data_IF_355110032710
#
_entry.id   IF_355110032710
#
_cell.length_a   1.000
_cell.length_b   1.000
_cell.length_c   1.000
_cell.angle_alpha   90.00
_cell.angle_beta   90.00
_cell.angle_gamma   90.00
#
_symmetry.space_group_name_H-M   'P 1'
#
loop_
_entity.id
_entity.type
_entity.pdbx_description
1 polymer ?
#
# COMPACT_ATOMS: atom_id res chain seq x y z
N UNK A 1 9.12 18.68 -0.33
CA UNK A 1 7.71 17.33 -0.02
C UNK A 1 8.33 15.95 0.47
N UNK A 2 8.64 16.93 1.84
CA UNK A 2 9.67 15.71 2.69
C UNK A 2 8.70 14.67 2.99
N UNK A 3 6.99 14.41 3.36
CA UNK A 3 6.97 12.68 3.42
C UNK A 3 6.70 12.34 2.45
N UNK A 4 6.49 12.80 1.23
CA UNK A 4 5.95 11.44 -0.26
C UNK A 4 7.34 11.59 -0.75
N UNK A 5 8.57 12.11 -0.59
CA UNK A 5 10.14 12.02 -1.23
C UNK A 5 10.52 11.02 -1.84
N UNK A 6 10.18 9.86 -0.65
CA UNK A 6 10.54 8.33 -0.77
C UNK A 6 10.05 7.37 -1.67
N UNK A 7 8.72 7.70 -1.99
CA UNK A 7 7.93 7.20 -2.45
C UNK A 7 7.46 7.81 -4.07
N UNK A 8 7.24 9.22 -3.89
CA UNK A 8 7.29 10.17 -5.21
C UNK A 8 8.87 10.64 -5.88
N UNK A 9 9.30 8.99 -6.88
CA UNK A 9 10.32 8.83 -7.34
C UNK A 9 10.13 9.31 -8.51
N UNK A 10 9.20 9.68 -9.11
CA UNK A 10 8.87 10.48 -11.24
C UNK A 10 8.51 11.69 -10.87
N UNK A 11 8.23 12.75 -11.71
CA UNK A 11 8.14 13.44 -12.31
C UNK A 11 6.15 13.51 -11.98
N UNK A 12 6.17 14.30 -10.77
CA UNK A 12 4.90 14.53 -10.33
C UNK A 12 4.08 15.96 -10.73
N UNK A 13 2.66 15.52 -11.05
CA UNK A 13 2.16 16.46 -11.78
C UNK A 13 1.14 17.28 -10.26
N UNK A 14 1.63 18.55 -9.79
CA UNK A 14 0.97 19.44 -9.15
C UNK A 14 0.57 20.64 -9.73
N UNK A 15 -0.35 21.30 -8.88
CA UNK A 15 -1.20 22.38 -9.51
C UNK A 15 -0.24 23.38 -9.56
N UNK A 16 -0.93 24.10 -10.84
CA UNK A 16 0.06 25.47 -10.82
C UNK A 16 -0.23 26.57 -9.88
N UNK A 17 0.61 27.18 -9.88
CA UNK A 17 0.06 28.79 -8.84
C UNK A 17 -1.36 29.26 -9.33
N UNK A 18 -2.14 29.57 -8.58
CA UNK A 18 -2.70 30.60 -8.65
C UNK A 18 -3.22 31.44 -7.84
N UNK A 19 -3.61 32.78 -7.71
CA UNK A 19 -3.89 34.02 -6.98
C UNK A 19 -5.05 33.44 -5.80
N UNK A 20 -6.15 32.49 -6.14
CA UNK A 20 -7.40 32.29 -5.44
C UNK A 20 -7.02 31.57 -4.33
N UNK A 21 -6.23 30.55 -4.66
CA UNK A 21 -5.76 29.52 -3.37
C UNK A 21 -4.06 29.31 -3.29
N UNK A 22 -3.49 30.62 -2.79
CA UNK A 22 -2.14 30.61 -2.72
C UNK A 22 -1.51 29.78 -1.59
N UNK A 23 -1.92 28.54 -0.94
CA UNK A 23 -2.08 27.71 -0.15
C UNK A 23 -2.11 26.52 -0.91
N UNK A 24 -2.43 26.69 -2.05
CA UNK A 24 -2.46 25.32 -2.84
C UNK A 24 -1.01 25.25 -3.51
N UNK A 25 0.12 24.57 -2.44
CA UNK A 25 1.57 24.55 -2.95
C UNK A 25 1.82 23.18 -3.27
N UNK A 26 2.92 22.70 -3.87
CA UNK A 26 3.56 21.46 -3.04
C UNK A 26 3.58 21.27 -1.90
N UNK A 27 4.34 22.08 -1.11
CA UNK A 27 5.14 22.02 0.31
C UNK A 27 3.38 21.48 1.58
N UNK A 28 3.00 22.66 1.00
CA UNK A 28 1.36 22.35 1.88
C UNK A 28 0.31 21.47 1.94
N UNK A 29 0.49 20.96 0.03
CA UNK A 29 -0.05 19.89 0.02
C UNK A 29 0.78 18.68 0.77
N UNK A 30 1.64 18.28 1.06
CA UNK A 30 3.19 17.26 1.12
C UNK A 30 2.18 17.43 3.09
N UNK A 31 2.71 18.53 3.36
CA UNK A 31 2.31 18.59 4.70
C UNK A 31 0.82 18.68 5.21
N UNK A 32 -0.36 18.42 4.32
CA UNK A 32 -1.98 18.21 4.59
C UNK A 32 -1.75 16.71 4.56
N UNK A 33 -0.90 15.82 3.35
CA UNK A 33 -0.76 14.49 3.25
C UNK A 33 -0.18 13.80 4.55
N UNK A 34 0.99 14.18 4.92
CA UNK A 34 1.94 14.28 5.97
C UNK A 34 0.33 13.83 7.29
N UNK A 35 -0.23 15.09 7.60
CA UNK A 35 -0.90 15.29 8.65
C UNK A 35 -2.16 14.38 8.94
N UNK A 36 -2.85 14.34 7.56
CA UNK A 36 -3.77 13.38 7.17
C UNK A 36 -3.77 11.74 7.25
N UNK A 37 -2.30 11.62 7.25
CA UNK A 37 -1.76 10.24 7.27
C UNK A 37 -1.80 9.75 8.82
N UNK A 38 -0.41 10.20 9.56
CA UNK A 38 -0.24 10.49 11.06
C UNK A 38 -2.18 11.08 11.43
N UNK A 39 -2.56 11.58 10.94
CA UNK A 39 -4.20 11.24 11.65
C UNK A 39 -4.74 10.35 11.74
N UNK A 40 -5.40 9.50 10.73
CA UNK A 40 -5.89 8.33 10.27
C UNK A 40 -5.10 7.21 11.13
N UNK A 41 -3.90 7.12 10.81
CA UNK A 41 -2.97 5.92 11.94
C UNK A 41 -3.06 5.95 13.51
N UNK A 42 -2.92 7.29 14.15
CA UNK A 42 -3.56 7.07 15.58
C UNK A 42 -5.00 6.79 15.71
N UNK A 43 -5.76 7.45 14.61
CA UNK A 43 -7.46 7.39 15.32
C UNK A 43 -7.38 5.78 15.13
N UNK A 44 -7.35 5.08 14.36
CA UNK A 44 -7.84 3.46 14.05
C UNK A 44 -6.40 2.59 14.60
N UNK A 45 -5.29 3.10 15.02
CA UNK A 45 -4.48 2.46 16.38
C UNK A 45 -5.15 2.53 17.73
N UNK A 46 -5.82 3.61 17.70
CA UNK A 46 -6.70 4.03 19.36
C UNK A 46 -7.83 3.24 19.22
N UNK A 47 -8.51 2.91 18.19
CA UNK A 47 -9.81 2.43 18.25
C UNK A 47 -9.55 0.81 18.22
N UNK A 48 -8.51 0.51 17.52
CA UNK A 48 -8.03 -1.34 17.68
C UNK A 48 -7.56 -1.40 18.65
N UNK A 49 -7.23 -0.78 19.65
CA UNK A 49 -6.53 -0.91 21.00
C UNK A 49 -7.43 -0.75 21.97
N UNK A 50 -8.71 -0.54 22.00
CA UNK A 50 -9.80 -0.12 22.93
C UNK A 50 -9.88 -1.64 23.65
N UNK A 51 -9.70 -1.27 24.63
CA UNK A 51 -10.28 -2.33 25.68
C UNK A 51 -11.70 -2.62 26.23
N UNK A 52 -12.25 -1.71 26.33
CA UNK A 52 -13.73 -1.26 25.98
C UNK A 52 -14.42 -2.31 25.24
N UNK A 53 -14.38 -2.18 23.88
CA UNK A 53 -14.70 -2.47 22.68
C UNK A 53 -14.54 -4.15 23.05
N UNK A 54 -13.24 -4.53 23.09
CA UNK A 54 -12.75 -5.81 23.50
C UNK A 54 -14.13 -6.45 25.07
N UNK A 55 -13.72 -5.86 25.70
CA UNK A 55 -14.60 -6.29 26.88
C UNK A 55 -16.20 -6.29 26.46
N UNK A 56 -16.77 -5.37 25.78
CA UNK A 56 -18.07 -5.70 25.32
C UNK A 56 -18.32 -6.74 24.41
N UNK A 57 -17.11 -6.98 23.37
CA UNK A 57 -17.73 -8.08 22.80
C UNK A 57 -17.96 -7.40 21.30
N UNK A 58 -17.83 -6.13 21.26
CA UNK A 58 -18.27 -5.63 19.90
C UNK A 58 -16.81 -4.86 18.88
N UNK A 59 -17.76 -4.89 18.28
CA UNK A 59 -16.51 -4.20 16.60
C UNK A 59 -16.21 -2.71 16.58
N UNK A 60 -14.97 -2.20 15.95
CA UNK A 60 -14.95 -1.00 15.42
C UNK A 60 -16.55 -0.47 15.43
N UNK A 61 -17.38 -0.51 15.12
CA UNK A 61 -18.79 0.00 14.84
C UNK A 61 -19.42 -0.38 15.51
N UNK A 62 -19.19 -0.53 16.81
CA UNK A 62 -20.44 -0.80 18.51
C UNK A 62 -21.28 -1.80 18.22
N UNK A 63 -21.31 -2.77 17.45
CA UNK A 63 -21.86 -3.63 17.52
C UNK A 63 -21.26 -5.17 17.43
N UNK A 64 -22.08 -6.36 17.66
CA UNK A 64 -21.33 -7.60 18.51
C UNK A 64 -20.50 -8.30 17.05
N UNK A 65 -19.12 -8.36 17.75
CA UNK A 65 -17.59 -9.20 17.04
C UNK A 65 -16.49 -8.36 17.13
N UNK A 66 -15.67 -8.99 16.90
CA UNK A 66 -14.18 -8.69 17.24
C UNK A 66 -13.79 -7.45 16.24
N UNK A 67 -12.61 -6.76 17.02
CA UNK A 67 -12.08 -5.69 16.55
C UNK A 67 -10.85 -6.00 15.93
N UNK A 68 -10.72 -5.29 14.80
CA UNK A 68 -9.84 -5.81 13.59
C UNK A 68 -8.57 -5.06 13.45
N UNK A 69 -7.54 -5.53 13.89
CA UNK A 69 -6.49 -4.71 14.25
C UNK A 69 -5.75 -4.85 12.74
N UNK A 70 -5.52 -3.77 12.47
CA UNK A 70 -5.36 -3.28 10.82
C UNK A 70 -3.73 -2.55 10.97
N UNK A 71 -4.19 -1.12 11.62
CA UNK A 71 -2.98 -0.34 11.80
C UNK A 71 -1.87 -0.51 12.83
N UNK A 72 -2.50 -0.82 13.86
CA UNK A 72 -2.00 -1.37 15.39
C UNK A 72 -0.61 -2.28 14.81
N UNK A 73 0.22 -1.55 15.20
CA UNK A 73 1.41 -3.00 15.29
C UNK A 73 1.88 -3.55 13.37
N UNK A 74 1.30 -3.05 12.40
CA UNK A 74 1.44 -3.32 11.16
C UNK A 74 1.56 -2.26 10.49
N UNK A 75 3.51 -2.23 10.22
CA UNK A 75 4.29 -1.57 9.52
C UNK A 75 3.44 -1.49 7.76
N UNK A 76 3.79 -2.92 7.70
CA UNK A 76 2.98 -2.88 5.82
C UNK A 76 2.12 -2.14 5.18
N UNK A 77 0.79 -2.50 6.14
CA UNK A 77 -0.54 -1.97 6.37
C UNK A 77 -0.43 0.31 6.19
N UNK A 78 0.71 0.41 7.25
CA UNK A 78 1.00 2.23 7.18
C UNK A 78 2.18 2.76 6.31
N UNK A 79 2.83 1.56 5.73
CA UNK A 79 3.40 2.28 4.67
C UNK A 79 2.72 1.71 3.30
N UNK A 80 1.57 1.17 3.08
CA UNK A 80 0.71 0.80 2.01
C UNK A 80 0.06 2.07 2.27
N UNK A 81 -0.74 2.22 3.03
CA UNK A 81 -1.44 3.61 3.27
C UNK A 81 -0.89 4.62 2.62
N UNK A 82 0.64 4.84 3.39
CA UNK A 82 1.10 6.08 3.08
C UNK A 82 1.20 6.13 1.45
N UNK A 83 2.10 5.27 0.63
CA UNK A 83 1.78 4.48 -0.89
C UNK A 83 1.00 5.02 -1.16
N UNK A 84 -0.60 5.00 -0.88
CA UNK A 84 -1.79 5.41 -1.35
C UNK A 84 -1.75 6.57 -1.65
N UNK A 85 -1.99 6.60 -0.21
CA UNK A 85 -1.87 8.68 -0.36
C UNK A 85 -0.89 9.13 -0.83
N UNK A 86 -0.15 9.38 -0.72
CA UNK A 86 1.23 9.83 -1.81
C UNK A 86 0.88 9.50 -2.93
N UNK A 87 0.73 8.53 -4.10
CA UNK A 87 0.87 8.22 -5.50
C UNK A 87 -0.86 9.21 -5.49
N UNK A 88 -1.47 8.89 -4.91
CA UNK A 88 -3.10 9.54 -4.93
C UNK A 88 -3.22 10.93 -4.96
N UNK A 89 -2.05 11.66 -4.08
CA UNK A 89 -2.08 13.38 -4.36
C UNK A 89 -0.96 13.69 -4.90
N UNK A 90 -0.10 13.16 -5.47
CA UNK A 90 0.89 13.50 -6.18
C UNK A 90 1.12 12.02 -7.68
N UNK A 91 -0.01 12.34 -8.45
CA UNK A 91 0.60 11.71 -9.47
C UNK A 91 1.64 11.94 -10.79
N UNK A 92 1.33 10.54 -11.44
CA UNK A 92 2.65 10.82 -12.43
C UNK A 92 2.41 11.57 -13.39
N UNK A 93 3.29 12.56 -13.63
CA UNK A 93 2.75 13.02 -15.54
C UNK A 93 3.44 12.54 -16.56
N UNK A 94 2.42 12.24 -17.35
CA UNK A 94 2.92 12.01 -18.87
C UNK A 94 3.55 13.49 -19.49
N UNK A 95 4.16 12.51 -20.68
CA UNK A 95 4.91 13.78 -21.62
C UNK A 95 4.17 15.09 -21.87
N UNK A 96 3.21 15.22 -22.05
CA UNK A 96 2.25 16.25 -22.30
C UNK A 96 1.82 17.01 -20.64
N UNK A 97 2.16 16.35 -19.75
CA UNK A 97 2.35 17.06 -18.13
C UNK A 97 1.02 17.34 -17.65
N UNK A 98 0.35 16.16 -18.43
CA UNK A 98 -1.23 15.53 -17.79
C UNK A 98 -1.54 14.38 -16.61
N UNK A 99 -1.73 14.99 -15.77
CA UNK A 99 -1.96 13.30 -14.53
C UNK A 99 -2.34 12.18 -15.31
N UNK A 100 -1.17 10.95 -14.58
CA UNK A 100 -2.02 9.43 -14.49
C UNK A 100 -3.13 9.19 -13.70
N UNK A 101 -3.86 8.70 -13.90
CA UNK A 101 -4.70 7.83 -13.29
C UNK A 101 -3.95 6.82 -11.91
N UNK A 102 -4.17 6.29 -10.69
CA UNK A 102 -3.66 5.38 -10.39
C UNK A 102 -3.97 4.14 -10.71
N UNK A 103 -3.05 3.16 -10.60
CA UNK A 103 -2.89 1.57 -10.68
C UNK A 103 -3.81 1.00 -9.67
N UNK A 104 -4.07 -0.07 -9.96
CA UNK A 104 -5.49 -0.60 -9.37
C UNK A 104 -4.58 -1.70 -8.35
N UNK A 105 -3.14 -2.13 -8.79
CA UNK A 105 -2.39 -2.64 -7.74
C UNK A 105 -1.91 -1.75 -6.49
N UNK A 106 -1.93 -0.50 -6.88
CA UNK A 106 -1.73 0.52 -5.61
C UNK A 106 -2.73 0.30 -4.51
N UNK A 107 -4.29 0.47 -5.12
CA UNK A 107 -5.10 0.12 -4.46
C UNK A 107 -5.14 -1.43 -3.55
N UNK A 108 -5.66 -2.57 -4.35
CA UNK A 108 -5.06 -3.38 -3.89
C UNK A 108 -3.85 -4.38 -3.09
N UNK A 109 -2.85 -3.50 -3.22
CA UNK A 109 -1.43 -3.48 -2.48
C UNK A 109 -1.76 -2.83 -0.86
N UNK A 110 -2.81 -1.56 -0.91
CA UNK A 110 -3.28 -1.05 0.64
C UNK A 110 -4.46 -2.15 1.58
N UNK A 111 -5.38 -2.15 0.29
CA UNK A 111 -6.37 -3.22 1.01
C UNK A 111 -5.93 -4.54 1.70
N UNK A 112 -5.22 -5.18 0.85
CA UNK A 112 -3.82 -6.51 1.17
C UNK A 112 -3.08 -6.87 2.66
N UNK A 113 -2.59 -5.40 2.33
CA UNK A 113 -1.53 -5.02 3.56
C UNK A 113 -2.46 -4.37 4.88
N UNK A 114 -3.26 -4.12 4.72
CA UNK A 114 -4.15 -3.79 5.57
C UNK A 114 -5.30 -4.79 5.79
N UNK A 115 -5.36 -5.70 5.79
CA UNK A 115 -6.04 -7.16 5.72
C UNK A 115 -7.67 -7.02 5.90
N UNK A 116 -8.07 -6.28 4.71
CA UNK A 116 -9.56 -5.63 4.62
C UNK A 116 -10.02 -6.99 4.07
N UNK A 117 -10.96 -7.71 4.14
CA UNK A 117 -11.89 -8.75 3.41
C UNK A 117 -12.16 -8.62 1.86
N UNK A 118 -11.60 -8.81 0.72
CA UNK A 118 -12.06 -8.95 -0.38
C UNK A 118 -13.29 -8.28 -1.09
N UNK A 119 -14.46 -8.56 0.06
CA UNK A 119 -15.50 -7.81 -0.31
C UNK A 119 -15.86 -6.51 -0.01
N UNK A 120 -14.72 -5.82 0.88
CA UNK A 120 -14.55 -4.59 0.84
C UNK A 120 -13.93 -3.88 -0.15
N UNK A 121 -12.90 -4.69 -0.90
CA UNK A 121 -11.52 -3.65 -1.95
C UNK A 121 -12.98 -2.99 -3.07
N UNK A 122 -12.12 -1.91 -3.69
CA UNK A 122 -13.03 -1.40 -4.46
C UNK A 122 -12.22 -1.16 -5.81
N UNK A 123 -11.18 -2.10 -6.02
CA UNK A 123 -10.18 -1.19 -6.73
C UNK A 123 -9.93 -1.80 -8.25
N UNK A 124 -11.17 -1.97 -8.84
CA UNK A 124 -11.79 -2.87 -9.88
C UNK A 124 -12.71 -1.74 -11.02
N UNK A 125 -13.40 -2.54 -11.43
CA UNK A 125 -13.91 -1.77 -12.75
C UNK A 125 -15.36 -0.74 -11.99
N UNK A 126 -15.81 0.30 -12.64
CA UNK A 126 -15.89 1.44 -12.63
C UNK A 126 -17.22 0.95 -12.52
N UNK A 127 -18.03 0.40 -13.29
CA UNK A 127 -18.96 -0.41 -13.90
C UNK A 127 -19.70 -1.17 -12.62
N UNK A 128 -18.80 -1.61 -11.60
CA UNK A 128 -19.15 -2.19 -10.41
C UNK A 128 -19.09 -1.77 -8.65
N UNK A 129 -19.16 -0.11 -9.34
CA UNK A 129 -18.18 1.05 -8.26
C UNK A 129 -17.24 0.42 -7.71
N UNK A 130 -16.32 -0.24 -8.11
CA UNK A 130 -15.19 -0.69 -8.18
C UNK A 130 -14.54 -2.52 -7.27
N UNK A 131 -16.15 -3.08 -7.43
CA UNK A 131 -16.21 -4.36 -7.00
C UNK A 131 -15.28 -5.72 -8.23
N UNK A 132 -15.16 -6.40 -7.85
CA UNK A 132 -14.65 -7.77 -8.68
C UNK A 132 -16.00 -8.19 -9.70
N UNK A 133 -17.42 -8.42 -8.81
CA UNK A 133 -18.25 -8.30 -9.43
C UNK A 133 -19.43 -7.53 -9.51
N UNK A 134 -20.79 -7.46 -10.18
CA UNK A 134 -21.89 -6.43 -9.59
C UNK A 134 -22.03 -7.03 -7.91
N UNK A 135 -22.78 -6.00 -7.38
CA UNK A 135 -23.21 -5.95 -5.83
C UNK A 135 -24.38 -6.89 -6.10
N UNK A 136 -24.31 -7.58 -5.62
CA UNK A 136 -25.63 -8.57 -5.60
C UNK A 136 -26.94 -7.92 -4.22
N UNK A 137 -28.01 -7.48 -4.92
CA UNK A 137 -29.03 -5.81 -4.51
C UNK A 137 -29.62 -7.27 -3.44
N UNK A 138 -29.41 -7.91 -2.79
CA UNK A 138 -30.20 -8.74 -1.56
C UNK A 138 -30.70 -8.05 -0.39
N UNK A 139 -30.66 -6.87 -0.16
CA UNK A 139 -31.21 -5.50 0.74
C UNK A 139 -31.81 -4.77 -0.30
N UNK A 140 -33.43 -4.89 -0.15
CA UNK A 140 -34.18 -3.33 -0.26
C UNK A 140 -34.47 -2.45 1.09
N UNK A 141 -34.73 -1.29 0.74
CA UNK A 141 -35.19 0.04 1.66
C UNK A 141 -36.54 -0.29 2.24
N UNK A 142 -37.17 0.72 2.57
CA UNK A 142 -38.59 0.76 3.60
C UNK A 142 -39.40 0.79 2.41
N UNK A 143 -38.86 1.77 0.88
CA UNK A 143 -39.95 1.76 -0.50
C UNK A 143 -39.65 0.66 -1.22
N UNK A 144 -39.26 -0.80 -1.08
CA UNK A 144 -38.56 -1.68 -2.06
C UNK A 144 -37.75 -1.33 -3.22
N UNK A 145 -37.03 -0.24 -2.96
CA UNK A 145 -35.61 -0.16 -3.79
C UNK A 145 -34.39 -0.81 -3.27
N UNK A 146 -33.16 -0.86 -4.10
CA UNK A 146 -32.21 -1.68 -3.50
C UNK A 146 -31.41 -1.00 -3.32
N UNK A 147 -30.73 -1.38 -2.06
CA UNK A 147 -29.99 -1.14 -1.34
C UNK A 147 -28.37 -0.64 -1.90
N UNK A 148 -28.02 -0.08 -2.44
CA UNK A 148 -26.43 -0.28 -2.49
C UNK A 148 -25.71 0.21 -1.66
N UNK A 149 -24.90 -0.53 -1.08
CA UNK A 149 -23.89 0.04 -0.34
C UNK A 149 -22.60 0.18 -0.48
N UNK A 150 -22.15 -0.37 -1.97
CA UNK A 150 -21.18 0.44 -2.88
C UNK A 150 -20.91 1.83 -3.29
N UNK A 151 -19.90 2.52 -2.89
CA UNK A 151 -19.85 3.96 -4.08
C UNK A 151 -18.47 3.97 -3.94
N UNK A 152 -18.48 4.76 -4.94
CA UNK A 152 -17.19 5.44 -5.82
C UNK A 152 -15.68 5.59 -4.24
N UNK A 153 -14.79 5.04 -4.49
CA UNK A 153 -13.66 4.77 -3.95
C UNK A 153 -12.32 5.70 -3.90
N UNK A 154 -11.87 6.43 -3.31
CA UNK A 154 -10.91 7.67 -3.75
C UNK A 154 -9.37 7.05 -4.25
N UNK A 155 -9.35 7.35 -5.36
CA UNK A 155 -8.51 6.95 -7.16
C UNK A 155 -9.08 6.45 -7.71
N UNK A 156 -10.61 5.94 -8.21
CA UNK A 156 -11.11 5.48 -8.64
C UNK A 156 -11.56 6.68 -10.31
N UNK A 157 -11.29 6.28 -11.38
CA UNK A 157 -10.88 4.59 -11.51
C UNK A 157 -9.88 4.63 -11.76
N UNK A 158 -9.52 3.29 -11.29
CA UNK A 158 -7.70 2.59 -11.60
C UNK A 158 -7.81 2.35 -12.50
N UNK A 159 -6.60 1.98 -13.22
CA UNK A 159 -6.13 1.18 -14.64
C UNK A 159 -4.88 0.36 -14.23
N UNK A 160 -4.97 -1.08 -15.18
CA UNK A 160 -3.37 -1.83 -14.63
C UNK A 160 -2.57 -1.45 -15.48
N UNK A 161 -1.66 -2.37 -14.40
CA UNK A 161 -0.31 -1.83 -14.87
C UNK A 161 0.03 -2.50 -16.20
N UNK A 162 0.90 -1.70 -17.09
CA UNK A 162 1.38 -2.73 -18.04
C UNK A 162 2.51 -2.53 -18.35
N UNK A 163 3.70 -3.52 -19.51
CA UNK A 163 4.66 -3.51 -19.22
C UNK A 163 5.42 -4.02 -21.24
N UNK A 164 6.29 -3.53 -21.20
CA UNK A 164 7.11 -3.90 -22.73
C UNK A 164 7.54 -5.25 -22.94
N UNK A 165 7.51 -5.48 -24.27
CA UNK A 165 8.40 -6.85 -24.61
C UNK A 165 9.42 -7.70 -23.73
N UNK A 166 10.57 -6.17 -23.22
CA UNK A 166 11.44 -6.55 -21.68
C UNK A 166 10.87 -6.86 -21.04
N UNK A 167 9.55 -6.83 -19.98
CA UNK A 167 9.32 -6.69 -19.12
C UNK A 167 9.39 -5.32 -18.33
N UNK A 168 9.76 -4.01 -18.94
CA UNK A 168 9.72 -3.04 -18.34
C UNK A 168 8.47 -2.26 -18.57
N UNK A 169 8.13 -2.01 -17.09
CA UNK A 169 6.77 -1.30 -16.63
C UNK A 169 6.27 0.15 -17.84
N UNK A 170 5.56 0.17 -18.26
CA UNK A 170 4.94 1.53 -19.27
C UNK A 170 3.84 2.69 -18.15
N UNK A 171 4.35 3.50 -18.44
CA UNK A 171 3.85 4.64 -17.63
C UNK A 171 2.92 4.96 -17.92
N UNK A 172 1.85 3.84 -17.66
CA UNK A 172 0.06 4.64 -18.10
C UNK A 172 -0.81 4.42 -16.89
N UNK A 173 -0.31 4.40 -15.74
CA UNK A 173 -0.80 4.83 -14.15
C UNK A 173 -0.01 4.81 -13.40
N UNK A 174 -0.18 6.06 -12.17
CA UNK A 174 0.51 6.27 -11.17
C UNK A 174 0.40 4.76 -9.98
N UNK A 175 1.76 4.65 -9.82
CA UNK A 175 3.07 5.08 -9.97
C UNK A 175 3.97 4.00 -11.53
N UNK A 176 3.07 3.32 -11.27
CA UNK A 176 3.95 2.21 -12.88
C UNK A 176 5.00 1.57 -12.40
N UNK A 177 5.23 1.53 -11.00
CA UNK A 177 6.43 0.43 -10.50
C UNK A 177 7.03 -0.69 -11.37
N UNK A 178 8.61 -0.27 -12.05
CA UNK A 178 9.35 -1.52 -11.95
C UNK A 178 9.34 -2.72 -10.51
N UNK A 179 9.18 -3.90 -10.80
CA UNK A 179 9.26 -4.42 -9.28
C UNK A 179 8.62 -4.70 -8.38
N UNK A 180 7.44 -4.41 -8.12
CA UNK A 180 6.54 -4.93 -7.16
C UNK A 180 6.51 -6.08 -6.47
N UNK A 181 6.77 -7.17 -7.50
CA UNK A 181 6.94 -8.50 -6.91
C UNK A 181 8.26 -8.64 -7.73
N UNK A 182 9.34 -8.52 -7.29
CA UNK A 182 10.57 -9.34 -7.35
C UNK A 182 10.94 -10.66 -6.95
N UNK A 183 9.79 -11.79 -7.36
CA UNK A 183 10.60 -13.57 -6.52
C UNK A 183 11.81 -13.39 -5.42
N UNK A 184 11.01 -14.03 -4.79
CA UNK A 184 12.30 -14.77 -4.07
C UNK A 184 12.95 -16.05 -4.44
N UNK A 185 14.15 -15.37 -5.75
CA UNK A 185 14.44 -15.61 -6.46
C UNK A 185 16.18 -16.23 -5.73
N UNK A 186 15.50 -17.24 -5.19
CA UNK A 186 17.09 -18.17 -4.45
C UNK A 186 18.50 -17.99 -4.67
N UNK A 187 18.32 -16.77 -5.13
CA UNK A 187 20.30 -16.81 -5.10
C UNK A 187 21.09 -17.76 -4.14
N UNK A 188 21.38 -19.45 -4.49
CA UNK A 188 22.53 -20.07 -3.73
C UNK A 188 23.82 -19.46 -3.76
N UNK A 189 24.27 -18.29 -3.07
CA UNK A 189 25.51 -18.37 -3.08
C UNK A 189 26.01 -18.86 -2.62
N UNK A 190 26.59 -20.32 -2.49
CA UNK A 190 27.42 -21.45 -1.64
C UNK A 190 28.86 -20.39 -1.69
N UNK A 191 29.36 -19.49 -1.03
CA UNK A 191 30.77 -18.94 -0.66
C UNK A 191 31.38 -20.15 0.18
N UNK A 192 32.34 -21.34 -0.78
CA UNK A 192 33.01 -22.24 0.25
C UNK A 192 33.58 -21.50 0.87
N UNK A 193 34.24 -21.22 1.81
CA UNK A 193 35.58 -20.76 2.47
C UNK A 193 36.08 -21.91 2.89
N UNK A 194 36.89 -22.43 1.88
CA UNK A 194 38.32 -23.59 2.41
C UNK A 194 39.15 -22.11 2.93
N UNK A 195 39.50 -22.29 4.14
CA UNK A 195 40.85 -22.15 4.64
C UNK A 195 41.23 -23.47 5.68
N UNK A 196 42.60 -23.54 5.22
CA UNK A 196 43.44 -24.49 5.14
C UNK A 196 44.20 -24.65 6.96
N UNK A 197 43.32 -26.37 7.34
CA UNK A 197 44.27 -26.34 8.26
C UNK A 197 45.75 -26.53 8.01
N UNK A 198 46.77 -25.99 8.76
CA UNK A 198 48.27 -26.20 8.42
C UNK A 198 48.71 -26.68 10.01
N UNK A 199 48.66 -27.70 9.92
CA UNK A 199 48.66 -28.60 11.25
C UNK A 199 50.36 -28.19 11.47
N UNK A 200 50.52 -28.05 12.95
CA UNK A 200 51.71 -28.86 13.78
C UNK A 200 51.40 -29.16 15.04
N UNK A 201 51.05 -30.83 14.73
CA UNK A 201 51.27 -31.24 16.10
C UNK A 201 52.42 -31.89 16.06
N UNK A 202 53.33 -31.56 16.91
CA UNK A 202 54.19 -32.28 17.65
C UNK A 202 53.97 -33.49 18.45
N UNK A 203 54.10 -34.65 17.71
CA UNK A 203 53.90 -36.35 17.80
C UNK A 203 55.46 -36.32 18.71
N UNK A 204 54.98 -36.38 19.85
CA UNK A 204 56.40 -37.52 21.11
C UNK A 204 56.49 -39.03 19.86
N UNK A 205 57.56 -39.49 19.65
CA UNK A 205 58.05 -40.71 20.36
C UNK A 205 58.84 -41.27 19.22
N UNK A 206 60.24 -41.74 19.97
CA UNK A 206 60.78 -42.98 19.61
C UNK A 206 62.16 -42.96 19.97
N UNK A 207 63.11 -43.44 21.09
CA UNK A 207 64.25 -43.76 20.74
C UNK A 207 64.19 -44.46 22.27
N UNK A 208 64.37 -45.83 22.52
CA UNK A 208 64.79 -46.68 22.94
C UNK A 208 66.48 -46.76 22.50
N UNK A 209 67.50 -46.44 23.52
CA UNK A 209 68.84 -47.46 23.73
C UNK A 209 69.47 -46.98 24.62
#
# INVERSE_FOLDING_TARGET
MPFCQDVVRYTACVPRYQPLYPNHTLAAKDAWVSASHARVVAERSATERNDTLRSLGENEHGIPGEVVERFFENEDCIDAYKNFLCWLNFPRCDEEGRSLILCGSVCENFFRSCRYSEDLWRCYEPSFNGGKAPEEDKDVDKDGLPVYWRAPFPGQPFRANSFDENGDPIAVCTPSILNGAATAGAGVGVVMWLAALVAVAVVARAGDA
#
